data_IF_971769704408
#
_entry.id   IF_971769704408
#
_cell.length_a   1.000
_cell.length_b   1.000
_cell.length_c   1.000
_cell.angle_alpha   90.00
_cell.angle_beta   90.00
_cell.angle_gamma   90.00
#
_symmetry.space_group_name_H-M   'P 1'
#
loop_
_entity.id
_entity.type
_entity.pdbx_description
1 polymer ?
#
# COMPACT_ATOMS: atom_id res chain seq x y z
N UNK A 1 -6.04 -5.64 -9.96
CA UNK A 1 -4.81 -6.43 -11.02
C UNK A 1 -3.97 -4.98 -10.66
N UNK A 2 -2.93 -5.08 -10.32
CA UNK A 2 -1.67 -3.79 -10.56
C UNK A 2 -1.14 -4.06 -11.79
N UNK A 3 -1.35 -3.04 -12.36
CA UNK A 3 -0.53 -2.58 -13.24
C UNK A 3 0.99 -2.74 -13.29
N UNK A 4 1.51 -3.05 -13.97
CA UNK A 4 3.10 -3.47 -13.75
C UNK A 4 3.74 -2.18 -14.55
N UNK A 5 4.21 -1.38 -14.07
CA UNK A 5 5.02 -0.11 -14.32
C UNK A 5 6.34 0.02 -15.03
N UNK A 6 7.00 -0.58 -14.58
CA UNK A 6 9.16 -0.51 -14.45
C UNK A 6 9.09 -2.26 -13.92
N UNK A 7 10.24 -2.15 -14.05
CA UNK A 7 11.37 -3.65 -13.85
C UNK A 7 12.34 -2.94 -13.14
N UNK A 8 12.77 -3.11 -12.31
CA UNK A 8 14.14 -2.42 -10.89
C UNK A 8 15.14 -3.94 -11.19
N UNK A 9 16.45 -3.32 -10.88
CA UNK A 9 17.18 -4.66 -10.23
C UNK A 9 17.59 -4.36 -9.10
N UNK A 10 16.94 -3.27 -7.75
CA UNK A 10 17.66 -3.17 -6.67
C UNK A 10 16.05 -2.75 -5.94
N UNK A 11 15.66 -2.80 -4.78
CA UNK A 11 14.88 -1.94 -4.15
C UNK A 11 14.34 -0.47 -3.84
N UNK A 12 16.07 -0.32 -3.70
CA UNK A 12 16.25 1.59 -3.82
C UNK A 12 16.08 2.31 -5.30
N UNK A 13 16.24 1.12 -5.91
CA UNK A 13 15.60 1.99 -7.63
C UNK A 13 14.52 2.02 -7.64
N UNK A 14 13.59 0.77 -6.90
CA UNK A 14 12.08 0.67 -7.22
C UNK A 14 11.64 1.67 -6.62
N UNK A 15 11.86 1.90 -5.53
CA UNK A 15 11.49 3.36 -4.32
C UNK A 15 12.04 4.17 -4.91
N UNK A 16 12.61 4.76 -5.67
CA UNK A 16 12.64 6.13 -6.13
C UNK A 16 11.69 6.06 -7.56
N UNK A 17 11.90 5.01 -8.58
CA UNK A 17 11.00 5.20 -9.32
C UNK A 17 9.36 4.96 -8.88
N UNK A 18 9.23 4.62 -8.15
CA UNK A 18 7.61 4.90 -7.43
C UNK A 18 7.66 6.11 -7.14
N UNK A 19 8.84 7.19 -6.51
CA UNK A 19 8.63 8.38 -6.06
C UNK A 19 8.00 9.24 -7.67
N UNK A 20 9.32 9.16 -8.76
CA UNK A 20 9.20 9.60 -9.86
C UNK A 20 7.91 9.38 -9.81
N UNK A 21 6.93 8.14 -10.10
CA UNK A 21 5.51 7.87 -11.02
C UNK A 21 4.90 8.92 -9.89
N UNK A 22 4.58 9.02 -8.15
CA UNK A 22 3.95 9.70 -7.95
C UNK A 22 4.03 11.20 -8.10
N UNK A 23 5.45 11.84 -8.65
CA UNK A 23 5.05 12.82 -8.91
C UNK A 23 4.35 13.21 -10.40
N UNK A 24 4.39 12.19 -11.23
CA UNK A 24 3.04 12.28 -12.79
C UNK A 24 1.52 11.93 -12.25
N UNK A 25 1.14 11.65 -10.58
CA UNK A 25 0.17 11.60 -10.20
C UNK A 25 -1.04 12.74 -10.60
N UNK A 26 -2.11 12.65 -11.06
CA UNK A 26 -3.34 14.09 -11.15
C UNK A 26 -3.64 14.24 -9.56
N UNK A 27 -3.65 15.32 -9.08
CA UNK A 27 -4.28 15.52 -7.61
C UNK A 27 -5.70 15.20 -7.38
N UNK A 28 -6.55 14.96 -8.82
CA UNK A 28 -7.95 14.14 -8.73
C UNK A 28 -7.65 12.65 -8.33
N UNK A 29 -7.01 12.17 -8.47
CA UNK A 29 -6.65 10.21 -8.38
C UNK A 29 -6.85 10.62 -7.04
N UNK A 30 -7.45 11.22 -5.85
CA UNK A 30 -7.03 10.83 -4.66
C UNK A 30 -6.46 9.28 -4.09
N UNK A 31 -5.55 9.61 -3.52
CA UNK A 31 -4.81 8.21 -2.93
C UNK A 31 -5.00 6.83 -3.92
N UNK A 32 -4.04 6.97 -4.37
CA UNK A 32 -3.42 5.46 -5.40
C UNK A 32 -2.49 4.86 -3.92
N UNK A 33 -2.19 3.76 -4.11
CA UNK A 33 -1.66 2.49 -3.69
C UNK A 33 -0.42 2.66 -4.35
N UNK A 34 0.43 2.61 -4.57
CA UNK A 34 1.68 2.16 -5.31
C UNK A 34 2.32 1.00 -4.57
N UNK A 35 2.42 -0.51 -5.41
CA UNK A 35 3.10 -1.31 -4.88
C UNK A 35 4.42 -1.79 -5.66
N UNK A 36 5.50 -2.25 -4.70
CA UNK A 36 6.52 -2.83 -5.80
C UNK A 36 6.10 -4.02 -5.45
N UNK A 37 6.84 -5.47 -6.42
CA UNK A 37 6.42 -6.49 -6.92
C UNK A 37 7.68 -7.21 -6.79
N UNK A 38 7.91 -8.31 -6.53
CA UNK A 38 9.21 -8.79 -6.86
C UNK A 38 9.01 -9.74 -7.78
N UNK A 39 9.89 -10.36 -9.08
CA UNK A 39 10.02 -10.60 -10.12
C UNK A 39 8.33 -12.10 -10.19
N UNK A 40 8.37 -12.31 -8.86
CA UNK A 40 7.44 -13.51 -8.64
C UNK A 40 5.54 -13.25 -8.35
N UNK A 41 5.89 -11.56 -8.29
CA UNK A 41 4.73 -10.74 -7.76
C UNK A 41 3.88 -11.05 -6.45
N UNK A 42 5.04 -11.20 -5.97
CA UNK A 42 4.93 -11.26 -4.44
C UNK A 42 4.87 -9.93 -3.78
N UNK A 43 4.68 -9.43 -3.11
CA UNK A 43 4.52 -8.25 -2.25
C UNK A 43 6.04 -7.53 -1.81
N UNK A 44 6.75 -6.88 -1.84
CA UNK A 44 8.01 -6.09 -1.26
C UNK A 44 7.48 -5.31 -0.45
N UNK A 45 6.95 -4.04 -1.17
CA UNK A 45 6.98 -3.16 -0.22
C UNK A 45 5.13 -2.05 -1.42
N UNK A 46 4.38 -1.64 -0.10
CA UNK A 46 3.53 -1.05 -0.58
C UNK A 46 3.20 0.48 0.28
N UNK A 47 2.64 1.85 -0.97
CA UNK A 47 2.36 2.98 0.25
C UNK A 47 1.77 3.82 -0.58
N UNK A 48 1.10 4.76 -0.45
CA UNK A 48 0.33 6.08 -0.94
C UNK A 48 0.58 7.00 -1.52
N UNK A 49 0.37 7.28 -2.33
CA UNK A 49 0.77 8.53 -2.66
C UNK A 49 0.71 9.81 -2.08
N UNK A 50 1.13 10.88 -1.97
CA UNK A 50 0.79 11.86 -1.15
C UNK A 50 2.16 13.60 -1.94
N UNK A 51 1.47 14.12 -1.98
CA UNK A 51 2.01 15.41 -2.46
C UNK A 51 3.21 15.07 -3.19
N UNK A 52 3.41 14.29 -4.42
CA UNK A 52 4.82 14.13 -5.09
C UNK A 52 5.62 13.05 -4.45
N UNK A 53 5.33 12.64 -3.35
CA UNK A 53 5.94 11.17 -2.77
C UNK A 53 5.10 9.83 -2.57
N UNK A 54 6.12 8.95 -1.65
CA UNK A 54 5.38 7.83 -1.32
C UNK A 54 5.51 8.18 0.36
N UNK A 55 4.02 7.60 0.76
CA UNK A 55 4.18 7.42 2.08
C UNK A 55 4.02 6.01 2.28
N UNK A 56 5.03 5.17 2.24
CA UNK A 56 5.46 3.70 2.36
C UNK A 56 5.19 3.57 3.58
N UNK A 57 4.24 1.96 3.96
CA UNK A 57 3.44 1.18 4.83
C UNK A 57 4.42 0.60 5.58
N UNK A 58 4.45 0.47 6.81
CA UNK A 58 5.37 0.00 7.78
C UNK A 58 4.63 -1.29 7.78
N UNK A 59 5.74 -2.71 7.03
CA UNK A 59 5.44 -3.95 6.99
C UNK A 59 4.54 -4.71 8.40
N UNK A 60 3.66 -5.43 8.81
CA UNK A 60 3.96 -6.22 9.77
C UNK A 60 5.36 -7.15 10.48
N UNK A 61 5.44 -7.16 11.31
CA UNK A 61 6.46 -7.66 12.02
C UNK A 61 6.29 -9.58 11.81
N UNK A 62 5.23 -9.77 12.16
CA UNK A 62 4.99 -11.30 12.22
C UNK A 62 3.52 -11.48 12.02
N UNK A 63 2.86 -13.07 11.60
CA UNK A 63 2.11 -13.47 11.53
C UNK A 63 0.81 -13.33 12.36
N UNK A 64 0.97 -12.56 13.54
CA UNK A 64 -0.23 -12.14 13.95
C UNK A 64 -0.44 -10.51 13.59
N UNK A 65 0.27 -10.46 13.50
CA UNK A 65 -0.41 -9.34 13.62
C UNK A 65 -0.66 -8.77 12.06
N UNK A 66 0.12 -10.02 11.09
CA UNK A 66 -0.74 -10.07 9.54
C UNK A 66 -1.81 -10.43 9.74
N UNK A 67 -2.47 -11.24 10.35
CA UNK A 67 -4.06 -11.92 10.90
C UNK A 67 -4.71 -10.55 11.26
N UNK A 68 -4.13 -10.12 12.04
CA UNK A 68 -4.74 -8.20 13.11
C UNK A 68 -5.03 -7.86 11.91
N UNK A 69 -3.93 -7.17 11.41
CA UNK A 69 -4.59 -6.35 10.08
C UNK A 69 -5.33 -6.88 8.48
N UNK A 70 -5.49 -8.15 8.73
CA UNK A 70 -6.35 -8.83 7.42
C UNK A 70 -7.47 -8.68 7.69
N UNK A 71 -7.88 -9.17 9.33
CA UNK A 71 -9.40 -8.93 10.61
C UNK A 71 -10.07 -7.20 10.48
N UNK A 72 -9.37 -6.15 10.83
CA UNK A 72 -9.32 -5.09 10.22
C UNK A 72 -9.62 -4.79 9.52
N UNK A 73 -9.00 -4.90 7.62
CA UNK A 73 -8.99 -4.66 6.72
C UNK A 73 -10.55 -4.98 6.29
N UNK A 74 -10.98 -6.44 6.46
CA UNK A 74 -12.07 -6.75 6.31
C UNK A 74 -13.10 -5.89 7.13
N UNK A 75 -12.77 -5.66 7.98
CA UNK A 75 -14.05 -4.68 8.75
C UNK A 75 -14.48 -3.62 8.30
N UNK A 76 -13.25 -2.75 7.88
CA UNK A 76 -13.56 -1.92 7.69
C UNK A 76 -14.01 -2.08 6.21
N UNK A 77 -13.61 -2.85 5.30
CA UNK A 77 -14.73 -3.05 3.74
C UNK A 77 -15.76 -3.34 3.98
N UNK A 78 -16.25 -3.64 5.27
CA UNK A 78 -17.96 -4.12 5.59
C UNK A 78 -18.67 -3.17 5.95
N UNK A 79 -18.12 -2.19 6.94
CA UNK A 79 -18.35 -0.63 6.87
C UNK A 79 -18.54 0.30 5.99
N UNK A 80 -17.87 0.03 5.11
CA UNK A 80 -17.38 0.80 3.67
C UNK A 80 -19.11 0.24 2.48
N UNK A 81 -18.79 -0.74 2.77
CA UNK A 81 -20.34 -0.96 1.87
C UNK A 81 -21.39 -0.29 2.42
N UNK A 82 -21.55 -0.93 3.71
CA UNK A 82 -22.87 -0.54 4.10
C UNK A 82 -22.96 1.45 4.43
N UNK A 83 -21.85 1.71 4.49
CA UNK A 83 -21.78 3.86 4.04
C UNK A 83 -22.49 3.70 2.85
N UNK A 84 -21.86 3.07 1.74
CA UNK A 84 -22.17 3.04 0.22
C UNK A 84 -23.65 2.77 0.11
N UNK A 85 -24.38 2.00 0.80
CA UNK A 85 -26.09 1.13 0.92
C UNK A 85 -27.03 2.54 1.62
N UNK A 86 -26.06 3.83 2.11
CA UNK A 86 -26.74 4.76 3.52
C UNK A 86 -26.27 6.05 2.14
N UNK A 87 -25.39 5.69 0.48
CA UNK A 87 -25.51 6.46 0.06
C UNK A 87 -23.83 7.71 0.58
N UNK A 88 -24.18 7.44 1.59
CA UNK A 88 -22.21 8.27 2.61
C UNK A 88 -20.96 8.15 1.59
N UNK A 89 -21.00 8.38 0.31
CA UNK A 89 -20.09 7.85 -0.97
C UNK A 89 -18.59 8.35 -0.46
N UNK A 90 -18.78 9.55 0.48
CA UNK A 90 -17.22 9.99 1.07
C UNK A 90 -16.86 9.23 1.60
N UNK A 91 -17.66 9.04 2.68
CA UNK A 91 -17.35 7.82 4.09
C UNK A 91 -16.58 6.56 3.56
N UNK A 92 -17.19 6.09 2.77
CA UNK A 92 -17.08 4.67 1.59
C UNK A 92 -16.23 4.92 1.31
N UNK A 93 -15.43 5.95 0.11
CA UNK A 93 -14.24 5.87 -0.46
C UNK A 93 -13.17 6.02 0.88
N UNK A 94 -13.13 7.09 1.73
CA UNK A 94 -12.44 6.72 2.67
C UNK A 94 -12.10 5.26 3.78
N UNK A 95 -13.33 4.78 3.42
CA UNK A 95 -12.96 3.49 4.32
C UNK A 95 -12.20 2.63 3.55
N UNK A 96 -12.65 2.48 2.17
CA UNK A 96 -12.19 1.37 1.24
C UNK A 96 -10.71 1.97 1.05
N UNK A 97 -9.93 3.44 0.92
CA UNK A 97 -8.91 3.78 1.00
C UNK A 97 -7.97 3.28 2.52
N UNK A 98 -9.09 3.43 3.45
CA UNK A 98 -8.19 3.00 4.61
C UNK A 98 -7.95 1.26 4.84
N UNK A 99 -9.11 0.60 4.30
CA UNK A 99 -8.80 -0.91 4.25
C UNK A 99 -7.59 -1.19 3.03
N UNK A 100 -7.20 -0.53 2.21
CA UNK A 100 -6.05 -0.27 0.97
C UNK A 100 -4.98 -0.02 2.06
N UNK A 101 -4.36 0.69 2.51
CA UNK A 101 -3.67 1.08 3.27
C UNK A 101 -3.45 0.09 4.01
N UNK A 102 -4.68 -0.74 4.89
CA UNK A 102 -4.30 -1.77 5.65
C UNK A 102 -3.62 -2.90 4.80
N UNK A 103 -3.80 -3.82 3.91
CA UNK A 103 -3.30 -4.58 3.01
C UNK A 103 -2.22 -4.11 2.16
N UNK A 104 -1.96 -2.88 2.22
CA UNK A 104 -0.72 -2.55 1.78
C UNK A 104 0.64 -2.90 2.83
N UNK A 105 0.58 -3.15 4.15
CA UNK A 105 1.27 -3.57 5.36
C UNK A 105 1.65 -5.31 5.17
N UNK A 106 0.50 -5.77 4.49
CA UNK A 106 1.22 -7.59 4.26
C UNK A 106 2.13 -7.52 3.47
N UNK A 107 3.11 -7.04 3.44
CA UNK A 107 4.47 -7.40 2.39
C UNK A 107 4.40 -8.92 2.55
N UNK A 108 5.05 -9.72 1.54
CA UNK A 108 5.14 -11.14 1.92
C UNK A 108 6.06 -11.48 2.82
N UNK A 109 6.19 -12.40 3.71
CA UNK A 109 6.61 -13.03 4.92
C UNK A 109 8.10 -12.84 4.05
N UNK A 110 8.83 -13.55 3.15
CA UNK A 110 10.04 -13.55 2.40
C UNK A 110 11.20 -12.11 2.29
N UNK A 111 9.95 -10.64 2.96
CA UNK A 111 10.13 -9.77 2.14
C UNK A 111 10.33 -8.42 3.59
N UNK A 112 10.02 -8.77 4.38
CA UNK A 112 9.42 -8.25 5.39
C UNK A 112 10.69 -7.83 6.59
N UNK A 113 11.34 -8.04 6.47
CA UNK A 113 12.88 -7.89 7.23
C UNK A 113 13.60 -7.27 5.89
N UNK A 114 13.81 -7.20 5.06
CA UNK A 114 14.34 -6.57 4.29
C UNK A 114 13.46 -5.12 3.97
N UNK A 115 12.60 -5.16 3.67
CA UNK A 115 11.02 -4.03 3.43
C UNK A 115 11.37 -3.05 4.89
N UNK A 116 11.18 -3.64 5.95
CA UNK A 116 11.24 -2.68 7.46
C UNK A 116 12.96 -2.28 7.21
N UNK A 117 13.62 -3.06 6.67
CA UNK A 117 15.41 -2.27 7.24
C UNK A 117 15.25 -0.93 6.04
N UNK A 118 14.88 -1.40 4.72
CA UNK A 118 15.02 -0.38 3.98
C UNK A 118 14.04 0.67 4.21
N UNK A 119 13.23 0.78 4.72
CA UNK A 119 12.74 1.75 5.33
C UNK A 119 13.42 2.51 6.71
N UNK A 120 13.92 2.16 7.52
CA UNK A 120 14.50 2.66 7.99
C UNK A 120 16.08 3.52 8.12
N UNK A 121 16.38 2.93 7.08
CA UNK A 121 17.61 3.82 5.81
C UNK A 121 16.93 4.58 5.38
N UNK A 122 15.81 4.79 4.23
CA UNK A 122 15.07 5.69 3.63
C UNK A 122 14.73 6.66 5.40
N UNK A 123 14.34 6.47 6.06
CA UNK A 123 14.10 7.76 7.28
C UNK A 123 14.77 8.91 7.37
#
# INVERSE_FOLDING_TARGET
MAIPLERFATLADAMQGAIVHAEDIAPEDASRILAILDREGRLVLAGATNDGGVAWCHPVSDAAEARAVVSAASQTRAQAIRAAEWHEHGLARRLRHHADLLDARLVDPLWRAFASHALQIAA
#
